data_IF_640140494554
#
_entry.id   IF_640140494554
#
_cell.length_a   1.000
_cell.length_b   1.000
_cell.length_c   1.000
_cell.angle_alpha   90.00
_cell.angle_beta   90.00
_cell.angle_gamma   90.00
#
_symmetry.space_group_name_H-M   'P 1'
#
loop_
_entity.id
_entity.type
_entity.pdbx_description
1 polymer ?
#
# COMPACT_ATOMS: atom_id res chain seq x y z
N UNK A 1 -15.95 -12.87 5.37
CA UNK A 1 -14.97 -12.02 4.13
C UNK A 1 -15.84 -11.21 2.99
N UNK A 2 -15.55 -10.40 2.91
CA UNK A 2 -17.08 -9.65 1.57
C UNK A 2 -15.96 -10.06 -0.07
N UNK A 3 -16.28 -11.10 -0.56
CA UNK A 3 -15.08 -11.66 -1.75
C UNK A 3 -15.00 -9.99 -2.62
N UNK A 4 -15.68 -9.55 -2.68
CA UNK A 4 -15.50 -7.79 -3.59
C UNK A 4 -14.73 -7.04 -3.24
N UNK A 5 -14.66 -6.78 -2.19
CA UNK A 5 -13.17 -6.03 -1.52
C UNK A 5 -12.16 -7.05 -1.30
N UNK A 6 -11.85 -8.76 -1.41
CA UNK A 6 -10.80 -9.41 -1.82
C UNK A 6 -10.64 -9.37 -2.80
N UNK A 7 -11.47 -8.92 -3.90
CA UNK A 7 -10.79 -9.29 -5.48
C UNK A 7 -10.83 -7.68 -6.33
N UNK A 8 -10.76 -6.59 -5.29
CA UNK A 8 -10.60 -5.14 -5.60
C UNK A 8 -9.18 -5.38 -4.96
N UNK A 9 -8.73 -5.91 -3.38
CA UNK A 9 -7.71 -6.26 -3.15
C UNK A 9 -6.55 -6.64 -4.20
N UNK A 10 -6.94 -7.99 -5.08
CA UNK A 10 -6.23 -8.78 -5.55
C UNK A 10 -6.03 -8.00 -7.06
N UNK A 11 -7.12 -6.86 -7.51
CA UNK A 11 -7.16 -6.28 -8.58
C UNK A 11 -6.01 -4.81 -8.46
N UNK A 12 -5.86 -4.41 -7.22
CA UNK A 12 -4.60 -3.33 -6.79
C UNK A 12 -3.38 -4.04 -6.71
N UNK A 13 -2.91 -4.97 -6.46
CA UNK A 13 -1.83 -6.00 -6.38
C UNK A 13 -1.45 -6.36 -7.68
N UNK A 14 -2.30 -6.56 -8.61
CA UNK A 14 -1.87 -7.43 -10.07
C UNK A 14 -1.76 -5.50 -10.82
N UNK A 15 -2.27 -4.59 -10.40
CA UNK A 15 -2.05 -2.93 -10.34
C UNK A 15 -0.91 -2.49 -11.04
N UNK A 16 0.46 -3.16 -9.71
CA UNK A 16 1.87 -2.51 -9.54
C UNK A 16 2.19 -2.77 -10.22
N UNK A 17 2.83 -2.28 -11.05
CA UNK A 17 4.42 -2.21 -12.56
C UNK A 17 5.65 -2.67 -12.03
N UNK A 18 5.81 -4.31 -12.44
CA UNK A 18 6.71 -4.96 -11.73
C UNK A 18 6.57 -5.89 -10.64
N UNK A 19 5.74 -6.15 -10.64
CA UNK A 19 4.69 -7.13 -9.78
C UNK A 19 4.56 -8.31 -10.59
N UNK A 20 4.64 -9.57 -10.10
CA UNK A 20 4.03 -11.34 -10.67
C UNK A 20 2.62 -10.72 -10.60
N UNK A 21 2.14 -11.05 -11.54
CA UNK A 21 0.49 -11.30 -11.26
C UNK A 21 0.01 -11.81 -10.82
N UNK A 22 -0.83 -12.43 -9.91
CA UNK A 22 -1.17 -13.74 -9.05
C UNK A 22 -2.88 -13.65 -9.73
N UNK A 23 -2.91 -14.85 -8.96
CA UNK A 23 -4.73 -15.24 -9.31
C UNK A 23 -5.38 -15.24 -7.82
N UNK A 24 -4.69 -14.91 -6.99
CA UNK A 24 -5.76 -15.18 -5.11
C UNK A 24 -4.39 -14.76 -4.45
N UNK A 25 -4.86 -13.78 -3.52
CA UNK A 25 -4.29 -13.37 -2.24
C UNK A 25 -3.83 -14.52 -1.55
N UNK A 26 -4.07 -15.39 -1.50
CA UNK A 26 -3.33 -16.83 -0.82
C UNK A 26 -2.10 -16.75 -1.51
N UNK A 27 -1.65 -16.70 -2.86
CA UNK A 27 -0.10 -16.79 -3.16
C UNK A 27 0.53 -15.59 -2.71
N UNK A 28 0.15 -14.76 -1.89
CA UNK A 28 0.73 -13.84 -1.09
C UNK A 28 1.47 -14.64 0.70
N UNK A 29 1.16 -15.68 0.71
CA UNK A 29 1.62 -16.47 1.90
C UNK A 29 2.95 -16.45 2.45
N UNK A 30 3.65 -16.60 1.46
CA UNK A 30 5.44 -16.52 1.95
C UNK A 30 5.85 -15.41 2.04
N UNK A 31 5.22 -14.36 1.77
CA UNK A 31 5.76 -13.19 1.97
C UNK A 31 6.25 -12.22 1.40
N UNK A 32 7.13 -13.13 -0.27
CA UNK A 32 8.00 -12.50 -1.02
C UNK A 32 7.36 -11.21 -1.92
N UNK A 33 6.64 -11.50 -2.44
CA UNK A 33 5.78 -10.41 -2.85
C UNK A 33 5.20 -9.29 -2.70
N UNK A 34 4.73 -9.54 -1.22
CA UNK A 34 4.74 -8.38 -0.23
C UNK A 34 5.49 -7.64 -0.02
N UNK A 35 7.12 -8.41 0.43
CA UNK A 35 8.01 -7.77 0.74
C UNK A 35 8.61 -7.08 -0.75
N UNK A 36 8.51 -7.51 -1.57
CA UNK A 36 8.98 -6.71 -3.20
C UNK A 36 8.18 -5.49 -3.36
N UNK A 37 6.96 -5.26 -2.90
CA UNK A 37 6.03 -4.66 -2.81
C UNK A 37 6.31 -3.32 -1.69
N UNK A 38 6.39 -3.51 -0.60
CA UNK A 38 7.24 -2.51 0.48
C UNK A 38 8.90 -2.40 -0.12
N UNK A 39 9.66 -2.90 -0.72
CA UNK A 39 10.83 -2.50 -0.97
C UNK A 39 10.40 -1.04 -2.06
N UNK A 40 9.36 -1.14 -3.10
CA UNK A 40 8.89 -0.53 -3.97
C UNK A 40 8.15 0.66 -3.34
N UNK A 41 7.56 0.69 -2.26
CA UNK A 41 6.98 1.39 -1.08
C UNK A 41 7.62 2.59 -0.47
N UNK A 42 8.98 1.80 0.12
CA UNK A 42 9.35 2.68 1.04
C UNK A 42 10.81 1.50 1.32
N UNK A 43 11.85 2.54 -0.30
CA UNK A 43 13.21 1.37 0.09
C UNK A 43 14.11 1.90 1.07
N UNK A 44 13.69 3.11 1.50
CA UNK A 44 15.46 3.81 2.63
C UNK A 44 14.52 2.76 3.78
N UNK A 45 13.55 1.63 4.10
CA UNK A 45 13.45 0.96 5.20
C UNK A 45 14.13 -0.60 4.94
N UNK A 46 14.67 -0.88 3.58
CA UNK A 46 15.49 -1.79 3.15
C UNK A 46 16.77 -1.65 3.31
N UNK A 47 17.43 -2.72 3.84
CA UNK A 47 19.32 -2.66 4.10
C UNK A 47 19.48 -3.43 2.86
N UNK A 48 20.59 -2.37 2.35
CA UNK A 48 21.36 -3.17 0.69
C UNK A 48 21.60 -4.61 0.16
N UNK A 49 21.86 -5.36 2.14
CA UNK A 49 22.27 -6.53 2.17
C UNK A 49 21.81 -7.78 2.76
N UNK A 50 20.44 -7.13 2.82
CA UNK A 50 19.38 -7.98 4.21
C UNK A 50 18.67 -9.45 2.73
N UNK A 51 19.44 -10.76 3.40
CA UNK A 51 18.87 -11.89 2.94
C UNK A 51 17.77 -12.57 3.72
N UNK A 52 16.86 -12.58 2.99
CA UNK A 52 15.67 -12.80 3.67
C UNK A 52 15.00 -14.43 2.58
N UNK A 53 15.67 -15.27 3.10
CA UNK A 53 15.46 -16.76 2.55
C UNK A 53 14.42 -17.33 2.76
N UNK A 54 14.66 -17.63 4.45
CA UNK A 54 13.09 -18.47 4.78
C UNK A 54 11.81 -17.21 4.92
N UNK A 55 10.74 -18.55 4.82
CA UNK A 55 9.16 -17.89 5.27
C UNK A 55 9.24 -17.02 6.50
N UNK A 56 9.92 -17.34 7.26
CA UNK A 56 9.92 -16.79 8.61
C UNK A 56 10.59 -15.68 8.64
N UNK A 57 11.71 -15.74 8.25
CA UNK A 57 12.49 -14.21 7.96
C UNK A 57 11.56 -13.47 7.70
N UNK A 58 11.28 -13.96 6.18
CA UNK A 58 10.49 -12.83 5.57
C UNK A 58 9.16 -11.92 6.13
N UNK A 59 8.31 -13.29 7.03
CA UNK A 59 7.36 -12.25 7.73
C UNK A 59 7.85 -11.65 9.05
N UNK A 60 8.80 -11.79 9.74
CA UNK A 60 9.39 -11.37 10.56
C UNK A 60 9.61 -10.02 10.30
N UNK A 61 10.59 -9.59 9.17
CA UNK A 61 10.79 -8.46 8.21
C UNK A 61 9.65 -7.82 7.98
N UNK A 62 8.46 -8.08 7.43
CA UNK A 62 6.87 -7.57 7.19
C UNK A 62 6.43 -7.40 8.61
N UNK A 63 6.46 -8.03 9.52
CA UNK A 63 6.31 -7.56 10.72
C UNK A 63 7.11 -5.88 11.40
N UNK A 64 8.28 -6.07 11.10
CA UNK A 64 9.31 -4.99 11.71
C UNK A 64 8.77 -3.86 11.05
N UNK A 65 8.82 -4.06 9.37
CA UNK A 65 8.46 -2.83 8.59
C UNK A 65 7.45 -2.26 8.49
N UNK A 66 6.29 -3.03 8.72
CA UNK A 66 4.96 -2.63 9.26
C UNK A 66 4.86 -1.87 10.37
N UNK A 67 5.44 -2.27 11.36
CA UNK A 67 5.21 -1.91 12.72
C UNK A 67 5.51 -0.97 13.15
N UNK A 68 6.73 -0.73 12.00
CA UNK A 68 7.69 1.19 12.02
C UNK A 68 6.92 2.04 11.47
N UNK A 69 6.03 1.94 10.19
CA UNK A 69 5.22 2.26 9.21
C UNK A 69 4.19 2.97 10.40
N UNK A 70 3.69 2.34 10.80
CA UNK A 70 2.10 2.36 11.67
C UNK A 70 2.27 2.63 12.83
N UNK A 71 3.70 3.12 13.69
CA UNK A 71 3.99 2.71 14.97
C UNK A 71 3.27 2.07 16.23
N UNK A 72 2.69 1.02 15.49
CA UNK A 72 1.97 -0.16 16.45
C UNK A 72 2.06 -1.66 16.57
N UNK A 73 2.19 -2.50 17.04
CA UNK A 73 2.56 -3.47 16.87
C UNK A 73 1.68 -4.81 16.04
N UNK A 74 1.97 -4.71 14.69
CA UNK A 74 1.13 -4.93 14.08
C UNK A 74 0.86 -6.91 13.88
N UNK A 75 1.80 -7.57 14.64
CA UNK A 75 1.25 -8.57 15.25
C UNK A 75 -0.49 -8.97 16.54
N UNK A 76 -0.28 -7.87 17.18
CA UNK A 76 -1.77 -7.88 17.41
C UNK A 76 -2.88 -7.45 16.75
N UNK A 77 -2.77 -6.97 15.80
CA UNK A 77 -3.32 -6.61 14.43
C UNK A 77 -3.87 -7.93 13.04
N UNK A 78 -2.66 -8.68 13.05
CA UNK A 78 -2.63 -9.36 11.85
C UNK A 78 -2.18 -11.00 12.74
N UNK A 79 -2.57 -11.86 12.19
CA UNK A 79 -2.36 -13.23 12.88
C UNK A 79 -1.39 -14.02 11.75
N UNK A 80 -0.02 -13.59 11.63
CA UNK A 80 0.99 -13.71 10.66
C UNK A 80 1.33 -15.61 11.20
N UNK A 81 0.78 -16.12 11.97
CA UNK A 81 0.92 -17.35 12.19
C UNK A 81 -0.35 -18.30 11.28
N UNK A 82 -1.66 -17.21 11.09
CA UNK A 82 -2.46 -18.01 10.10
C UNK A 82 -2.16 -18.00 8.91
N UNK A 83 -1.48 -16.97 8.06
CA UNK A 83 -0.99 -16.36 6.98
C UNK A 83 -0.17 -17.52 6.48
N UNK A 84 1.44 -17.82 7.69
CA UNK A 84 1.75 -19.14 7.13
C UNK A 84 1.45 -20.57 7.00
N UNK A 85 0.58 -20.79 8.09
CA UNK A 85 0.31 -22.32 8.54
C UNK A 85 -1.00 -22.80 7.77
N UNK A 86 -2.12 -21.66 7.67
CA UNK A 86 -2.86 -21.67 7.12
C UNK A 86 -3.68 -20.92 5.47
N UNK A 87 -2.52 -20.12 5.50
CA UNK A 87 -2.43 -19.23 4.16
C UNK A 87 -4.13 -18.74 4.43
N UNK A 88 -4.26 -17.87 5.50
CA UNK A 88 -6.05 -17.34 5.72
C UNK A 88 -5.88 -15.54 4.66
N UNK A 89 -6.86 -16.29 4.04
CA UNK A 89 -6.94 -15.09 3.02
C UNK A 89 -7.47 -13.90 3.50
N UNK A 90 -8.36 -13.85 4.85
CA UNK A 90 -8.89 -12.55 5.34
C UNK A 90 -7.74 -12.02 6.56
N UNK A 91 -6.51 -12.72 6.63
CA UNK A 91 -5.53 -12.47 7.27
C UNK A 91 -4.21 -11.71 6.70
N UNK A 92 -4.05 -12.64 5.33
CA UNK A 92 -3.74 -11.71 4.48
C UNK A 92 -4.71 -10.15 3.68
N UNK A 93 -5.58 -10.41 3.24
CA UNK A 93 -6.31 -8.95 2.83
C UNK A 93 -6.33 -8.09 4.11
N UNK A 94 -5.77 -8.44 5.37
CA UNK A 94 -5.69 -7.24 6.12
C UNK A 94 -4.45 -7.04 5.49
N UNK A 95 -3.10 -7.35 5.81
CA UNK A 95 -1.97 -6.77 5.21
C UNK A 95 -1.93 -5.98 3.75
N UNK A 96 -2.67 -6.86 2.53
CA UNK A 96 -2.54 -5.91 1.55
C UNK A 96 -3.10 -4.78 1.83
N UNK A 97 -4.09 -4.53 2.66
CA UNK A 97 -5.11 -3.21 3.00
C UNK A 97 -4.04 -2.40 3.40
N UNK A 98 -3.36 -2.62 4.23
CA UNK A 98 -2.21 -1.72 5.13
C UNK A 98 -0.59 -1.90 3.86
N UNK A 99 -0.63 -2.53 3.14
CA UNK A 99 0.28 -2.31 2.09
C UNK A 99 -0.05 -0.86 1.00
N UNK A 100 -0.98 -1.28 0.80
CA UNK A 100 -1.99 -0.37 -0.31
C UNK A 100 -2.22 0.96 0.55
N UNK A 101 -2.50 1.01 1.76
CA UNK A 101 -2.56 2.37 2.45
C UNK A 101 -0.91 2.77 2.46
N UNK A 102 0.00 2.36 2.25
CA UNK A 102 1.48 2.88 2.80
C UNK A 102 1.77 2.94 1.12
N UNK A 103 1.33 2.64 0.39
CA UNK A 103 1.91 3.02 -0.99
C UNK A 103 0.96 4.29 -1.00
N UNK A 104 0.28 4.62 -0.83
CA UNK A 104 -0.75 6.27 -1.14
C UNK A 104 -0.41 7.28 0.00
N UNK A 105 0.31 6.30 1.00
CA UNK A 105 0.68 7.79 2.40
C UNK A 105 2.46 7.95 2.46
N UNK A 106 3.04 6.66 2.36
CA UNK A 106 4.17 6.79 2.92
C UNK A 106 5.30 6.44 1.77
N UNK A 107 4.43 6.31 0.28
CA UNK A 107 5.77 5.89 -0.94
C UNK A 107 6.22 7.68 -0.95
N UNK A 108 7.40 7.51 -1.52
CA UNK A 108 7.76 8.77 -2.18
C UNK A 108 6.85 8.82 -3.66
N UNK A 109 6.40 7.77 -4.42
CA UNK A 109 6.01 7.82 -5.45
C UNK A 109 4.43 7.63 -5.18
N UNK A 110 3.68 8.06 -4.78
CA UNK A 110 2.38 8.10 -4.07
C UNK A 110 1.95 8.05 -5.48
N UNK A 111 1.79 9.31 -5.97
CA UNK A 111 1.15 9.71 -7.43
C UNK A 111 1.29 8.41 -8.64
N UNK A 112 2.18 7.55 -8.31
CA UNK A 112 2.32 6.65 -9.24
C UNK A 112 1.16 5.25 -8.48
N UNK A 113 0.94 5.31 -7.53
CA UNK A 113 0.27 4.61 -6.85
C UNK A 113 -1.53 4.59 -7.18
N UNK A 114 -1.79 6.38 -6.86
CA UNK A 114 -2.74 6.88 -6.98
C UNK A 114 -3.31 6.23 -8.16
N UNK A 115 -2.84 6.70 -9.25
CA UNK A 115 -3.24 6.65 -10.73
C UNK A 115 -3.25 5.20 -11.48
N UNK A 116 -2.13 4.26 -10.33
CA UNK A 116 -2.89 3.05 -11.01
C UNK A 116 -4.10 2.66 -10.59
N UNK A 117 -4.61 3.11 -9.11
CA UNK A 117 -5.92 2.40 -8.31
C UNK A 117 -6.77 3.44 -9.60
N UNK A 118 -6.58 4.21 -9.86
CA UNK A 118 -7.70 4.95 -11.03
C UNK A 118 -8.03 4.53 -12.28
N UNK A 119 -7.09 3.47 -12.65
CA UNK A 119 -7.18 2.81 -14.28
C UNK A 119 -8.08 1.67 -13.67
N UNK A 120 -8.49 0.78 -12.37
CA UNK A 120 -9.07 0.02 -12.10
C UNK A 120 -10.73 0.47 -12.54
N UNK A 121 -11.67 -0.81 -12.27
CA UNK A 121 -12.76 -0.55 -12.74
C UNK A 121 -13.47 0.41 -11.43
N UNK A 122 -14.52 0.90 -11.54
CA UNK A 122 -15.37 1.94 -10.80
C UNK A 122 -15.64 1.60 -9.50
N UNK A 123 -16.21 0.07 -9.61
CA UNK A 123 -16.48 -0.39 -8.41
C UNK A 123 -15.39 -0.75 -7.26
N UNK A 124 -14.33 -1.89 -8.03
CA UNK A 124 -13.17 -1.59 -7.63
C UNK A 124 -12.34 -0.52 -6.74
N UNK A 125 -12.36 0.70 -7.18
CA UNK A 125 -11.74 2.26 -7.09
C UNK A 125 -12.78 2.10 -5.75
N UNK A 126 -13.89 2.04 -6.07
CA UNK A 126 -15.11 2.52 -5.06
C UNK A 126 -14.76 1.92 -3.30
N UNK A 127 -14.21 0.20 -4.12
CA UNK A 127 -13.93 -0.58 -2.88
C UNK A 127 -12.93 -0.36 -2.25
N UNK A 128 -11.74 0.36 -3.02
CA UNK A 128 -10.57 0.31 -2.30
C UNK A 128 -10.62 1.94 -1.58
N UNK A 129 -11.61 2.31 -2.25
CA UNK A 129 -11.41 4.33 -1.18
C UNK A 129 -12.35 4.22 -0.28
N UNK A 130 -12.74 2.88 0.22
CA UNK A 130 -13.63 2.89 1.91
C UNK A 130 -12.89 2.15 2.59
N UNK A 131 -11.47 1.32 2.55
CA UNK A 131 -10.80 0.66 2.82
C UNK A 131 -10.07 2.01 3.39
N UNK A 132 -9.20 2.66 2.24
CA UNK A 132 -8.02 3.60 2.80
C UNK A 132 -9.18 4.60 3.72
N UNK A 133 -10.32 5.35 3.14
CA UNK A 133 -10.99 6.19 4.31
C UNK A 133 -11.01 5.67 6.11
N UNK A 134 -11.36 4.50 6.17
CA UNK A 134 -11.15 3.81 7.43
C UNK A 134 -9.79 3.87 7.62
N UNK A 135 -8.49 3.86 7.46
CA UNK A 135 -7.94 3.54 7.79
C UNK A 135 -6.97 5.21 7.79
N UNK A 136 -7.78 6.47 7.57
CA UNK A 136 -7.52 7.71 7.46
C UNK A 136 -8.38 8.36 8.71
N UNK A 137 -9.33 7.56 8.98
CA UNK A 137 -9.94 7.81 10.76
C UNK A 137 -8.64 8.20 11.62
N UNK A 138 -7.69 7.71 11.53
CA UNK A 138 -6.49 7.88 12.35
C UNK A 138 -5.92 8.93 12.05
N UNK A 139 -5.58 9.80 12.50
CA UNK A 139 -4.50 11.14 12.53
C UNK A 139 -3.26 10.76 12.38
N UNK A 140 -3.11 10.44 13.01
CA UNK A 140 -1.42 9.64 13.51
C UNK A 140 -1.10 8.16 12.55
N UNK A 141 -2.29 7.98 11.44
CA UNK A 141 -2.08 7.34 10.83
C UNK A 141 -1.30 5.66 11.14
N UNK A 142 -2.27 5.49 12.55
CA UNK A 142 -2.11 4.53 12.96
C UNK A 142 -3.31 3.66 12.90
N UNK A 143 -3.06 2.17 12.77
CA UNK A 143 -3.90 1.52 12.60
C UNK A 143 -5.39 1.82 13.68
N UNK A 144 -6.39 1.54 12.90
CA UNK A 144 -7.80 1.81 13.72
C UNK A 144 -8.23 -0.02 14.30
N UNK A 145 -8.54 0.49 15.75
CA UNK A 145 -9.06 -0.77 16.14
C UNK A 145 -9.75 -2.32 15.66
N UNK A 146 -10.92 -1.33 15.26
CA UNK A 146 -11.96 -2.56 14.10
C UNK A 146 -11.47 -2.08 12.40
N UNK A 147 -10.10 -1.58 12.19
CA UNK A 147 -10.31 -1.72 10.61
C UNK A 147 -10.25 -2.44 9.49
N UNK A 148 -10.41 -3.96 9.84
CA UNK A 148 -10.65 -5.26 9.39
C UNK A 148 -12.23 -5.52 9.37
N UNK A 149 -13.29 -5.08 9.90
CA UNK A 149 -14.70 -4.83 9.38
C UNK A 149 -15.47 -4.47 8.04
N UNK A 150 -14.28 -3.31 7.41
CA UNK A 150 -14.54 -3.19 6.31
C UNK A 150 -14.52 -4.35 5.31
N UNK A 151 -13.68 -5.12 5.55
CA UNK A 151 -13.45 -6.50 4.69
C UNK A 151 -14.85 -7.47 4.88
N UNK A 152 -15.31 -7.06 5.99
CA UNK A 152 -16.42 -7.95 6.48
C UNK A 152 -18.00 -7.56 5.55
N UNK A 153 -18.15 -5.95 5.76
CA UNK A 153 -19.28 -5.83 5.12
C UNK A 153 -19.55 -6.35 4.15
N UNK A 154 -20.95 -6.73 3.76
CA UNK A 154 -21.58 -7.06 2.62
C UNK A 154 -22.23 -5.16 2.32
N UNK A 155 -22.50 -5.21 0.93
CA UNK A 155 -22.83 -4.38 0.46
C UNK A 155 -23.99 -4.41 0.37
N UNK A 156 -24.86 -4.21 1.56
CA UNK A 156 -26.43 -4.18 1.93
C UNK A 156 -26.21 -3.46 3.22
N UNK A 157 -26.89 -2.05 3.19
CA UNK A 157 -27.51 -1.44 4.22
C UNK A 157 -27.61 0.00 4.15
N UNK A 158 -28.05 0.78 3.00
CA UNK A 158 -28.66 2.09 2.56
C UNK A 158 -29.97 1.88 1.95
N UNK A 159 -30.55 1.17 2.29
CA UNK A 159 -32.13 0.75 1.76
C UNK A 159 -33.33 1.69 2.58
N UNK A 160 -33.08 3.15 1.46
CA UNK A 160 -34.20 4.14 1.62
C UNK A 160 -35.22 3.24 1.32
N UNK A 161 -36.86 3.36 1.58
CA UNK A 161 -37.69 3.02 1.47
C UNK A 161 -38.20 3.35 -0.19
N UNK A 162 -38.15 2.58 -1.26
CA UNK A 162 -40.19 2.86 -1.91
C UNK A 162 -40.04 1.47 -2.52
N UNK A 163 -41.25 0.66 -3.02
CA UNK A 163 -41.41 -0.66 -4.12
C UNK A 163 -41.23 -0.18 -5.22
N UNK A 164 -41.97 -1.33 -6.17
CA UNK A 164 -42.10 -1.94 -7.56
C UNK A 164 -41.38 -2.56 -8.17
N UNK A 165 -41.84 -3.70 -8.28
CA UNK A 165 -41.58 -4.90 -9.19
C UNK A 165 -40.72 -4.63 -10.50
N UNK A 166 -40.25 -5.29 -11.38
CA UNK A 166 -39.92 -5.18 -12.57
C UNK A 166 -38.61 -6.21 -12.81
N UNK A 167 -39.81 -7.34 -13.89
CA UNK A 167 -39.11 -7.96 -14.51
C UNK A 167 -38.03 -7.85 -15.78
N UNK A 168 -36.73 -8.49 -15.92
CA UNK A 168 -36.16 -8.95 -16.83
C UNK A 168 -34.88 -9.85 -17.06
N UNK A 169 -34.54 -10.61 -17.57
CA UNK A 169 -33.66 -11.28 -18.29
C UNK A 169 -32.29 -10.82 -18.63
N UNK A 170 -31.59 -11.71 -18.39
CA UNK A 170 -29.55 -11.95 -19.40
C UNK A 170 -29.22 -11.02 -19.86
N UNK A 171 -28.03 -10.71 -19.07
CA UNK A 171 -26.52 -9.66 -19.53
C UNK A 171 -26.09 -10.95 -19.36
N UNK A 172 -24.77 -11.26 -20.96
CA UNK A 172 -23.80 -12.04 -20.28
C UNK A 172 -22.71 -11.81 -19.98
N UNK A 173 -21.80 -12.38 -19.04
CA UNK A 173 -20.36 -12.06 -18.68
C UNK A 173 -19.57 -11.85 -19.76
N UNK A 174 -18.96 -11.02 -19.23
CA UNK A 174 -17.95 -10.37 -20.47
C UNK A 174 -16.56 -11.84 -20.04
N UNK A 175 -15.85 -12.06 -21.36
CA UNK A 175 -14.59 -13.48 -21.61
C UNK A 175 -13.43 -12.89 -20.22
N UNK A 176 -12.20 -13.45 -20.18
CA UNK A 176 -11.30 -13.23 -19.55
C UNK A 176 -10.29 -12.65 -20.08
N UNK A 177 -9.24 -11.51 -19.62
CA UNK A 177 -8.54 -11.01 -20.15
C UNK A 177 -7.25 -11.86 -21.08
N UNK A 178 -6.30 -12.25 -21.82
CA UNK A 178 -5.57 -12.80 -22.19
C UNK A 178 -4.62 -12.11 -21.78
N UNK A 179 -3.69 -12.29 -20.74
CA UNK A 179 -2.24 -11.65 -20.72
C UNK A 179 -1.50 -12.44 -22.15
N UNK A 180 -1.08 -11.41 -22.50
CA UNK A 180 0.34 -12.24 -23.42
C UNK A 180 1.55 -11.40 -22.15
N UNK A 181 2.34 -12.91 -22.23
CA UNK A 181 3.83 -12.80 -21.66
C UNK A 181 4.99 -11.65 -22.20
N UNK A 182 5.56 -10.51 -21.29
CA UNK A 182 6.63 -9.60 -21.90
C UNK A 182 8.15 -10.25 -22.35
N UNK A 183 8.34 -10.56 -22.87
CA UNK A 183 9.79 -10.84 -23.46
C UNK A 183 11.13 -10.30 -22.35
N UNK A 184 11.24 -11.18 -21.81
CA UNK A 184 12.58 -10.63 -21.05
C UNK A 184 13.69 -10.41 -22.07
N UNK A 185 14.02 -8.89 -21.89
CA UNK A 185 15.30 -8.29 -21.75
C UNK A 185 16.51 -8.26 -20.80
N UNK A 186 17.34 -9.39 -20.89
CA UNK A 186 18.72 -9.71 -20.06
C UNK A 186 19.55 -8.20 -20.17
N UNK A 187 19.01 -7.54 -19.01
CA UNK A 187 20.14 -6.37 -19.17
C UNK A 187 21.14 -6.70 -17.94
N UNK A 188 22.51 -6.66 -19.24
CA UNK A 188 23.86 -7.09 -18.73
C UNK A 188 24.51 -5.76 -17.69
N UNK A 189 24.60 -6.08 -15.97
CA UNK A 189 25.50 -5.07 -15.74
C UNK A 189 26.75 -6.03 -15.56
N UNK A 190 27.65 -5.28 -16.08
CA UNK A 190 29.27 -5.15 -15.91
C UNK A 190 29.51 -4.02 -15.18
N UNK A 191 30.10 -4.45 -13.61
CA UNK A 191 31.02 -3.85 -12.82
C UNK A 191 32.37 -4.11 -13.31
N UNK A 192 33.19 -3.20 -13.72
CA UNK A 192 34.51 -3.23 -13.78
C UNK A 192 34.59 -2.63 -12.32
N UNK A 193 36.09 -3.50 -11.82
CA UNK A 193 36.91 -3.53 -10.62
C UNK A 193 38.00 -2.53 -11.07
N UNK A 194 37.78 -1.61 -9.91
CA UNK A 194 39.09 -0.64 -9.78
C UNK A 194 39.36 -0.44 -8.21
N UNK A 195 40.24 -1.64 -7.88
CA UNK A 195 40.47 -1.50 -6.21
C UNK A 195 42.07 -0.40 -6.53
N UNK A 196 42.50 0.08 -5.77
CA UNK A 196 43.49 0.34 -5.14
C UNK A 196 43.31 1.41 -4.02
N UNK A 197 43.80 0.96 -2.74
CA UNK A 197 45.04 1.76 -1.85
C UNK A 197 45.08 2.91 -1.32
N UNK A 198 44.91 2.91 0.44
CA UNK A 198 45.92 3.91 1.54
C UNK A 198 45.29 3.64 2.60
N UNK A 199 46.43 2.98 3.01
CA UNK A 199 46.32 2.99 4.79
C UNK A 199 46.24 4.02 5.45
N UNK A 200 45.82 4.04 7.21
CA UNK A 200 46.52 3.89 8.14
C UNK A 200 45.62 4.28 9.13
N UNK A 201 45.94 3.53 10.35
CA UNK A 201 45.63 3.42 12.03
C UNK A 201 45.90 5.32 12.79
N UNK A 202 44.98 5.60 13.54
CA UNK A 202 45.06 6.57 14.78
C UNK A 202 44.15 6.54 15.57
N UNK A 203 44.51 6.03 16.90
CA UNK A 203 43.65 6.14 17.93
C UNK A 203 43.55 7.76 18.63
N UNK A 204 42.68 7.58 19.63
CA UNK A 204 42.58 8.82 20.29
C UNK A 204 40.94 9.23 20.74
N UNK A 205 40.44 9.03 21.99
CA UNK A 205 39.55 9.87 22.76
C UNK A 205 40.18 9.86 24.32
N UNK A 206 39.36 10.27 25.01
CA UNK A 206 38.23 11.26 25.23
C UNK A 206 38.75 12.79 26.19
N UNK A 207 37.98 14.06 25.81
CA UNK A 207 37.21 14.76 27.07
C UNK A 207 36.38 15.65 26.43
N UNK A 208 35.50 15.74 27.45
CA UNK A 208 34.35 17.15 26.89
C UNK A 208 34.42 18.63 27.39
N UNK A 209 33.22 19.16 27.12
CA UNK A 209 33.60 20.61 27.80
C UNK A 209 31.64 21.10 27.16
N UNK A 210 30.81 20.99 28.39
CA UNK A 210 29.70 22.23 28.56
C UNK A 210 29.34 22.67 27.78
N UNK A 211 27.58 22.79 27.87
CA UNK A 211 26.89 23.29 27.26
C UNK A 211 26.69 25.15 27.35
N UNK A 212 25.46 25.12 26.23
CA UNK A 212 24.72 26.62 26.97
C UNK A 212 23.21 26.27 25.71
N UNK A 213 22.27 26.59 26.55
CA UNK A 213 20.48 26.68 26.30
C UNK A 213 20.67 27.46 25.00
N UNK A 214 20.13 27.21 24.23
CA UNK A 214 19.11 28.15 23.45
C UNK A 214 17.52 27.86 23.32
N UNK A 215 16.61 28.18 24.07
CA UNK A 215 15.44 28.34 23.67
C UNK A 215 14.54 28.77 22.82
N UNK A 216 14.47 28.30 21.78
CA UNK A 216 13.48 29.08 20.89
C UNK A 216 12.04 27.98 20.47
N UNK A 217 11.34 28.75 21.52
CA UNK A 217 9.89 28.08 21.16
C UNK A 217 9.35 29.39 19.66
N UNK A 218 8.97 28.11 18.84
CA UNK A 218 7.70 28.94 17.83
C UNK A 218 6.39 27.85 17.86
N UNK A 219 5.87 28.97 18.44
CA UNK A 219 4.39 28.09 18.43
C UNK A 219 3.78 28.93 16.54
N UNK A 220 3.41 28.01 16.41
CA UNK A 220 2.65 28.23 15.16
C UNK A 220 1.95 27.19 14.88
N UNK A 221 0.06 27.36 15.36
CA UNK A 221 -0.97 26.65 15.06
C UNK A 221 -0.90 26.97 13.36
N UNK A 222 -0.82 26.16 13.16
CA UNK A 222 -2.08 26.27 11.49
C UNK A 222 -2.83 24.65 11.45
N UNK A 223 -3.78 25.00 12.32
CA UNK A 223 -4.97 24.20 12.04
C UNK A 223 -5.48 24.44 10.37
N UNK A 224 -5.01 23.22 9.91
CA UNK A 224 -6.12 23.18 8.57
C UNK A 224 -5.26 21.17 8.21
N UNK A 225 -5.89 20.41 8.37
CA UNK A 225 -5.69 19.40 7.80
C UNK A 225 -5.77 19.42 5.96
N UNK A 226 -4.80 19.33 5.44
CA UNK A 226 -4.88 19.06 4.03
C UNK A 226 -5.17 17.75 4.03
N UNK A 227 -6.65 17.75 3.65
CA UNK A 227 -6.94 16.27 3.02
C UNK A 227 -6.29 15.69 2.21
N UNK A 228 -5.93 14.14 2.15
CA UNK A 228 -4.63 13.45 1.53
C UNK A 228 -4.77 13.77 0.17
N UNK A 229 -3.37 13.26 -0.72
CA UNK A 229 -4.00 13.84 -2.06
C UNK A 229 -4.45 12.62 -3.00
N UNK A 230 -5.32 11.91 -2.40
CA UNK A 230 -6.11 10.66 -3.07
C UNK A 230 -7.46 11.27 -2.69
N UNK A 231 -7.45 11.91 -1.57
CA UNK A 231 -9.04 12.68 -1.59
C UNK A 231 -9.52 14.27 -2.55
N UNK A 232 -8.33 14.75 -2.73
CA UNK A 232 -8.00 15.78 -3.49
C UNK A 232 -8.18 15.48 -4.82
N UNK A 233 -7.16 14.23 -5.72
CA UNK A 233 -7.86 13.40 -6.63
C UNK A 233 -8.96 12.79 -6.81
N UNK A 234 -9.88 12.30 -6.24
CA UNK A 234 -11.27 11.37 -6.01
C UNK A 234 -12.19 12.81 -6.11
N UNK A 235 -11.92 14.14 -5.85
CA UNK A 235 -12.78 14.84 -5.46
C UNK A 235 -12.78 16.05 -7.08
N UNK A 236 -11.69 16.03 -7.49
CA UNK A 236 -12.47 16.84 -8.85
C UNK A 236 -13.13 16.24 -9.88
N UNK A 237 -13.72 16.04 -9.81
CA UNK A 237 -14.91 16.55 -10.60
C UNK A 237 -14.25 17.13 -12.38
N UNK A 238 -13.92 16.57 -13.57
CA UNK A 238 -13.48 17.26 -14.61
C UNK A 238 -13.79 18.54 -14.79
N UNK A 239 -13.53 20.22 -14.85
CA UNK A 239 -14.35 20.79 -15.15
C UNK A 239 -14.44 20.75 -17.02
N UNK A 240 -15.43 20.11 -17.23
CA UNK A 240 -15.86 20.12 -18.95
C UNK A 240 -16.80 21.81 -19.25
N UNK A 241 -16.83 22.06 -19.93
CA UNK A 241 -17.29 23.15 -21.19
C UNK A 241 -16.34 24.79 -20.49
N UNK A 242 -15.45 25.01 -21.42
CA UNK A 242 -15.87 26.56 -21.98
C UNK A 242 -15.25 26.31 -23.35
N UNK A 243 -16.09 26.18 -24.23
CA UNK A 243 -15.57 26.76 -25.78
C UNK A 243 -16.09 28.52 -25.89
N UNK A 244 -14.65 28.50 -26.42
CA UNK A 244 -15.01 30.33 -26.90
C UNK A 244 -14.82 30.51 -28.08
N UNK A 245 -15.77 31.01 -29.20
CA UNK A 245 -15.31 31.32 -30.35
C UNK A 245 -14.81 32.46 -30.56
N UNK A 246 -13.86 32.45 -31.37
CA UNK A 246 -13.31 33.87 -31.82
C UNK A 246 -14.11 34.42 -32.92
N UNK A 247 -14.24 35.80 -32.46
CA UNK A 247 -14.53 37.20 -33.91
C UNK A 247 -13.59 37.68 -33.77
#
# INVERSE_FOLDING_TARGET
MNRDRTHALLEWVNSIDGTPCIESLIQLNDGTHLIHMLEQIVPAMFPADVELTTVTARMDFLIMVLSEMYNTKIDERVNFKAIVNFADEFEISKVVMLVMYSAMVFSSNQQSFILSTLKLNTSTQEALKEMIEVLMTSPDHKIPQNFDDVLKQNVNEQGGSSGADGDTANIPLPAPLKCSPPKFQKSMFNRSLLASLGNSSAIGTPKPLSRKNSTRTISQEYTNSPGTPFQQVMESPQLVHRATPLL
#
